data_IF_090917591319
#
_entry.id   IF_090917591319
#
_cell.length_a   1.000
_cell.length_b   1.000
_cell.length_c   1.000
_cell.angle_alpha   90.00
_cell.angle_beta   90.00
_cell.angle_gamma   90.00
#
_symmetry.space_group_name_H-M   'P 1'
#
loop_
_entity.id
_entity.type
_entity.pdbx_description
1 polymer ?
#
# COMPACT_ATOMS: atom_id res chain seq x y z
N UNK A 1 -32.44 36.35 -58.72
CA UNK A 1 -30.89 36.94 -58.79
C UNK A 1 -30.91 36.12 -56.99
N UNK A 2 -32.09 36.12 -56.20
CA UNK A 2 -32.13 36.29 -54.49
C UNK A 2 -31.32 34.82 -54.39
N UNK A 3 -32.18 33.49 -54.80
CA UNK A 3 -32.25 32.54 -54.33
C UNK A 3 -30.00 31.81 -53.84
N UNK A 4 -29.81 32.46 -54.80
CA UNK A 4 -27.96 31.99 -54.72
C UNK A 4 -27.08 33.03 -53.25
N UNK A 5 -27.82 33.75 -52.96
CA UNK A 5 -26.84 34.93 -51.91
C UNK A 5 -27.30 34.28 -50.42
N UNK A 6 -28.73 33.44 -50.50
CA UNK A 6 -29.19 32.88 -48.71
C UNK A 6 -28.37 31.52 -48.83
N UNK A 7 -27.90 30.54 -49.79
CA UNK A 7 -27.63 29.71 -49.35
C UNK A 7 -25.82 29.52 -49.22
N UNK A 8 -25.06 30.58 -50.06
CA UNK A 8 -24.17 31.25 -49.66
C UNK A 8 -23.48 31.46 -47.97
N UNK A 9 -24.65 32.44 -47.40
CA UNK A 9 -24.56 32.79 -46.13
C UNK A 9 -25.07 31.82 -44.93
N UNK A 10 -26.15 30.74 -45.46
CA UNK A 10 -25.93 29.80 -44.46
C UNK A 10 -24.60 28.51 -44.13
N UNK A 11 -24.34 28.19 -45.46
CA UNK A 11 -22.53 28.08 -45.24
C UNK A 11 -21.97 28.07 -44.71
N UNK A 12 -21.44 29.96 -44.80
CA UNK A 12 -20.85 30.19 -44.24
C UNK A 12 -20.82 30.64 -42.66
N UNK A 13 -22.24 30.45 -42.16
CA UNK A 13 -22.49 30.48 -40.88
C UNK A 13 -22.31 29.16 -39.97
N UNK A 14 -22.50 27.84 -40.80
CA UNK A 14 -22.49 26.60 -40.46
C UNK A 14 -20.80 26.36 -40.34
N UNK A 15 -19.74 27.12 -41.22
CA UNK A 15 -19.09 26.75 -40.86
C UNK A 15 -18.13 27.60 -39.90
N UNK A 16 -18.07 28.74 -39.87
CA UNK A 16 -17.81 29.55 -38.43
C UNK A 16 -18.42 28.76 -37.46
N UNK A 17 -19.78 28.58 -37.09
CA UNK A 17 -20.27 27.54 -35.88
C UNK A 17 -19.00 26.37 -35.81
N UNK A 18 -18.67 25.54 -37.13
CA UNK A 18 -17.92 24.21 -36.66
C UNK A 18 -16.54 24.74 -36.39
N UNK A 19 -16.13 25.80 -37.16
CA UNK A 19 -14.24 26.62 -36.85
C UNK A 19 -14.64 26.59 -35.04
N UNK A 20 -15.21 27.21 -34.99
CA UNK A 20 -15.84 27.95 -33.08
C UNK A 20 -15.91 26.38 -32.15
N UNK A 21 -16.75 25.33 -32.44
CA UNK A 21 -16.74 24.44 -32.44
C UNK A 21 -15.45 23.38 -31.94
N UNK A 22 -14.99 23.07 -33.43
CA UNK A 22 -13.37 22.82 -33.49
C UNK A 22 -12.37 23.21 -32.55
N UNK A 23 -12.08 24.89 -32.24
CA UNK A 23 -11.52 25.04 -31.73
C UNK A 23 -11.69 25.32 -30.19
N UNK A 24 -13.02 24.65 -29.64
CA UNK A 24 -13.42 24.66 -28.26
C UNK A 24 -12.84 23.36 -28.04
N UNK A 25 -13.29 21.84 -28.67
CA UNK A 25 -12.79 20.93 -28.38
C UNK A 25 -10.95 20.74 -28.47
N UNK A 26 -10.50 21.34 -29.16
CA UNK A 26 -8.99 21.36 -29.25
C UNK A 26 -9.04 21.60 -27.82
N UNK A 27 -9.55 23.14 -27.41
CA UNK A 27 -8.64 23.53 -26.05
C UNK A 27 -8.96 22.32 -24.95
N UNK A 28 -10.35 21.82 -25.31
CA UNK A 28 -10.72 21.26 -23.81
C UNK A 28 -9.70 19.96 -24.23
N UNK A 29 -9.29 19.10 -25.04
CA UNK A 29 -8.20 18.14 -25.03
C UNK A 29 -7.17 18.80 -24.71
N UNK A 30 -6.45 20.06 -25.22
CA UNK A 30 -5.13 20.11 -24.54
C UNK A 30 -5.20 20.48 -23.20
N UNK A 31 -6.28 20.45 -22.32
CA UNK A 31 -6.99 21.27 -21.28
C UNK A 31 -6.72 19.70 -20.71
N UNK A 32 -7.35 18.69 -21.08
CA UNK A 32 -7.52 17.35 -20.46
C UNK A 32 -5.84 17.04 -20.40
N UNK A 33 -5.09 16.71 -22.02
CA UNK A 33 -4.03 16.19 -21.66
C UNK A 33 -2.76 17.13 -20.73
N UNK A 34 -3.12 18.29 -20.54
CA UNK A 34 -2.36 18.94 -19.14
C UNK A 34 -2.68 18.35 -17.53
N UNK A 35 -3.90 18.38 -17.81
CA UNK A 35 -4.66 17.32 -16.48
C UNK A 35 -3.61 16.42 -16.52
N UNK A 36 -3.44 15.15 -17.77
CA UNK A 36 -3.45 13.61 -17.67
C UNK A 36 -1.37 14.37 -17.16
N UNK A 37 -1.07 15.06 -17.89
CA UNK A 37 0.36 15.49 -17.79
C UNK A 37 1.17 15.95 -16.27
N UNK A 38 0.24 16.66 -15.84
CA UNK A 38 0.14 16.90 -14.56
C UNK A 38 0.00 16.13 -13.41
N UNK A 39 -1.05 15.48 -13.14
CA UNK A 39 -1.14 13.71 -12.69
C UNK A 39 0.36 12.61 -13.42
N UNK A 40 0.56 12.51 -13.78
CA UNK A 40 1.84 11.67 -14.03
C UNK A 40 3.03 12.54 -13.53
N UNK A 41 2.88 13.79 -13.56
CA UNK A 41 4.61 14.41 -12.87
C UNK A 41 4.51 14.40 -11.35
N UNK A 42 2.89 14.34 -10.88
CA UNK A 42 2.74 14.45 -9.57
C UNK A 42 2.02 13.36 -8.74
N UNK A 43 2.21 11.97 -9.32
CA UNK A 43 1.80 10.94 -9.01
C UNK A 43 2.10 10.85 -7.32
N UNK A 44 3.27 11.08 -7.25
CA UNK A 44 4.25 10.73 -5.41
C UNK A 44 3.28 11.62 -4.70
N UNK A 45 3.27 12.43 -5.04
CA UNK A 45 1.72 13.69 -4.29
C UNK A 45 0.53 12.90 -3.67
N UNK A 46 0.02 12.24 -4.67
CA UNK A 46 -1.43 11.73 -4.73
C UNK A 46 -1.12 10.37 -4.05
N UNK A 47 -0.01 9.57 -3.97
CA UNK A 47 -0.10 8.34 -3.74
C UNK A 47 0.43 8.36 -2.30
N UNK A 48 1.49 9.28 -1.71
CA UNK A 48 2.58 9.29 -0.75
C UNK A 48 2.55 10.53 -0.03
N UNK A 49 1.70 10.31 1.22
CA UNK A 49 1.80 11.00 2.46
C UNK A 49 2.82 10.86 4.08
N UNK A 50 4.21 11.31 3.54
CA UNK A 50 4.98 11.07 4.62
C UNK A 50 5.57 12.35 5.74
N UNK A 51 5.20 11.77 6.67
CA UNK A 51 5.10 13.05 7.54
C UNK A 51 6.62 12.77 8.48
N UNK A 52 7.00 13.88 8.25
CA UNK A 52 8.52 13.98 8.69
C UNK A 52 8.62 14.29 10.43
N UNK A 53 9.54 13.81 11.21
CA UNK A 53 10.06 13.53 12.27
C UNK A 53 10.96 13.63 12.70
N UNK A 54 12.00 13.90 13.25
CA UNK A 54 13.04 13.49 13.99
C UNK A 54 13.11 11.96 14.58
N UNK A 55 14.08 11.57 14.77
CA UNK A 55 14.23 9.99 15.50
C UNK A 55 14.13 10.34 16.92
N UNK A 56 14.53 11.14 17.70
CA UNK A 56 14.11 10.91 19.36
C UNK A 56 12.76 11.13 19.18
N UNK A 57 11.67 11.86 18.43
CA UNK A 57 10.13 12.42 18.49
C UNK A 57 9.51 10.82 18.24
N UNK A 58 9.91 9.94 17.01
CA UNK A 58 9.45 8.78 17.25
C UNK A 58 9.91 7.37 17.73
N UNK A 59 10.63 7.50 19.19
CA UNK A 59 11.52 6.61 19.63
C UNK A 59 10.48 6.71 21.22
N UNK A 60 9.95 5.76 21.81
CA UNK A 60 9.43 6.16 22.91
C UNK A 60 9.37 5.00 24.30
N UNK A 61 8.67 4.95 25.37
CA UNK A 61 9.22 3.96 26.29
C UNK A 61 8.40 2.69 25.43
N UNK A 62 9.45 1.39 25.72
CA UNK A 62 8.91 0.54 24.76
C UNK A 62 8.95 0.16 23.53
N UNK A 63 9.72 1.15 22.73
CA UNK A 63 10.02 1.45 21.29
C UNK A 63 11.35 2.33 21.39
N UNK A 64 12.42 1.21 20.33
CA UNK A 64 13.56 1.64 20.40
C UNK A 64 13.92 2.12 18.90
N UNK A 65 14.56 2.95 18.61
CA UNK A 65 15.36 3.06 17.08
C UNK A 65 16.40 1.62 16.93
N UNK A 66 15.63 1.17 15.70
CA UNK A 66 16.23 -0.20 14.94
C UNK A 66 16.97 -0.05 13.19
N UNK A 67 17.77 -0.70 13.26
CA UNK A 67 18.78 -1.55 13.93
C UNK A 67 19.66 -0.54 15.43
N UNK A 68 19.89 0.72 14.87
CA UNK A 68 20.50 1.38 15.73
C UNK A 68 19.88 3.15 15.01
N UNK A 69 20.10 3.88 15.82
CA UNK A 69 20.00 5.23 15.33
C UNK A 69 20.57 5.72 14.45
N UNK A 70 21.87 5.84 14.22
CA UNK A 70 22.50 5.84 13.04
C UNK A 70 22.51 5.03 11.65
N UNK A 71 21.58 4.20 11.85
CA UNK A 71 21.70 3.34 10.72
C UNK A 71 20.02 3.00 10.90
N UNK A 72 19.26 4.12 11.09
CA UNK A 72 17.50 3.86 11.25
C UNK A 72 17.13 3.22 10.41
N UNK A 73 16.12 2.22 10.71
CA UNK A 73 15.13 1.56 9.47
C UNK A 73 13.84 1.29 10.13
N UNK A 74 13.16 2.18 11.50
CA UNK A 74 12.18 2.03 11.95
C UNK A 74 12.18 1.69 13.44
N UNK A 75 11.75 1.21 14.01
CA UNK A 75 11.58 1.01 15.35
C UNK A 75 11.34 -0.40 15.70
N UNK A 76 12.43 -0.96 16.72
CA UNK A 76 11.71 -2.24 17.49
C UNK A 76 11.16 -2.36 19.14
N UNK A 77 10.33 -2.78 19.28
CA UNK A 77 9.77 -3.74 20.55
C UNK A 77 10.24 -5.52 20.67
N UNK A 78 9.94 -5.28 22.22
CA UNK A 78 10.51 -6.87 22.16
C UNK A 78 9.46 -7.13 23.61
N UNK A 79 9.30 -8.78 23.20
CA UNK A 79 8.08 -8.97 24.44
C UNK A 79 8.76 -9.14 25.79
N UNK A 80 8.06 -9.39 26.54
CA UNK A 80 8.63 -10.21 28.20
C UNK A 80 9.24 -11.17 27.66
N UNK A 81 10.19 -11.43 27.93
CA UNK A 81 11.06 -13.08 27.60
C UNK A 81 11.48 -12.88 26.58
N UNK A 82 11.94 -14.18 26.10
CA UNK A 82 12.53 -14.47 24.56
C UNK A 82 11.48 -14.64 23.86
N UNK A 83 11.26 -13.71 22.32
CA UNK A 83 10.79 -13.36 21.27
C UNK A 83 10.76 -14.88 20.86
N UNK A 84 9.45 -15.59 20.45
CA UNK A 84 9.26 -16.62 19.74
C UNK A 84 9.06 -16.78 18.27
N UNK A 85 8.76 -15.62 17.65
CA UNK A 85 9.02 -15.25 16.36
C UNK A 85 9.18 -13.21 16.28
N UNK A 86 9.71 -13.27 15.12
CA UNK A 86 9.67 -11.58 14.33
C UNK A 86 8.70 -11.14 13.81
N UNK A 87 8.16 -10.06 13.46
CA UNK A 87 7.11 -9.64 12.89
C UNK A 87 7.67 -8.19 12.58
N UNK A 88 7.77 -8.17 11.28
CA UNK A 88 8.49 -6.56 10.30
C UNK A 88 6.66 -6.27 10.00
N UNK A 89 6.48 -5.19 10.28
CA UNK A 89 5.34 -4.03 9.59
C UNK A 89 5.54 -2.97 9.17
N UNK A 90 5.13 -2.85 7.87
CA UNK A 90 5.09 -1.95 6.88
C UNK A 90 3.66 -1.15 7.19
N UNK A 91 3.70 -0.16 7.22
CA UNK A 91 2.32 0.96 7.50
C UNK A 91 1.86 1.35 6.27
N UNK A 92 0.81 2.23 6.01
CA UNK A 92 0.12 2.74 5.02
C UNK A 92 0.66 3.82 4.79
N UNK A 93 0.36 4.74 3.26
CA UNK A 93 0.71 5.34 2.94
C UNK A 93 1.10 7.20 3.29
N UNK A 94 0.49 7.36 4.84
CA UNK A 94 0.36 8.24 5.42
C UNK A 94 1.06 8.35 7.15
N UNK A 95 1.49 9.41 7.43
CA UNK A 95 2.37 9.29 8.88
C UNK A 95 3.70 9.20 8.61
N UNK A 96 3.91 8.09 9.49
CA UNK A 96 5.68 7.23 9.81
C UNK A 96 5.01 6.16 10.52
N UNK A 97 6.47 5.44 11.18
CA UNK A 97 6.46 4.38 11.64
C UNK A 97 6.17 4.31 13.40
N UNK A 98 6.52 5.33 13.69
CA UNK A 98 5.61 5.72 15.59
C UNK A 98 4.55 5.86 15.68
N UNK A 99 3.66 6.34 14.52
CA UNK A 99 1.98 6.32 14.73
C UNK A 99 1.60 4.55 14.79
N UNK A 100 2.29 3.88 14.67
CA UNK A 100 1.65 2.30 14.74
C UNK A 100 2.19 1.33 15.93
N UNK A 101 2.36 1.89 16.53
CA UNK A 101 2.94 1.45 18.24
C UNK A 101 1.68 0.58 18.57
N UNK A 102 0.49 0.93 18.21
CA UNK A 102 -0.58 -0.50 18.50
C UNK A 102 -0.26 -1.81 17.97
N UNK A 103 0.43 -2.02 17.08
CA UNK A 103 0.93 -3.18 16.54
C UNK A 103 1.63 -4.14 17.36
N UNK A 104 2.95 -2.88 18.01
CA UNK A 104 3.54 -3.55 19.17
C UNK A 104 3.06 -3.49 20.14
N UNK A 105 2.04 -3.26 20.87
CA UNK A 105 1.36 -3.64 21.91
C UNK A 105 0.38 -4.80 21.78
N UNK A 106 -0.19 -4.97 20.73
CA UNK A 106 -1.08 -6.34 20.46
C UNK A 106 0.28 -7.40 20.40
N UNK A 107 1.03 -7.31 19.65
CA UNK A 107 1.87 -8.99 18.85
C UNK A 107 3.17 -8.81 20.08
N UNK A 108 3.84 -7.86 21.08
CA UNK A 108 4.67 -7.86 21.98
C UNK A 108 3.77 -9.23 23.24
N UNK A 109 2.74 -8.87 23.18
CA UNK A 109 1.67 -9.33 24.25
C UNK A 109 1.68 -11.05 23.83
N UNK A 110 1.48 -11.19 22.32
CA UNK A 110 2.05 -13.09 22.09
C UNK A 110 2.90 -13.32 21.91
N UNK A 111 4.16 -12.71 22.64
CA UNK A 111 5.77 -12.67 22.46
C UNK A 111 6.32 -12.84 21.23
N UNK A 112 5.73 -12.07 20.63
CA UNK A 112 6.30 -11.54 19.43
C UNK A 112 7.29 -10.04 19.32
N UNK A 113 8.57 -10.44 18.37
CA UNK A 113 9.60 -8.87 18.66
C UNK A 113 8.56 -8.23 17.21
N UNK A 114 8.72 -7.14 17.90
CA UNK A 114 7.76 -6.30 16.72
C UNK A 114 8.87 -5.44 15.72
N UNK A 115 9.13 -4.92 14.40
CA UNK A 115 9.57 -4.20 14.06
C UNK A 115 8.64 -3.09 13.08
N UNK A 116 8.63 -2.61 13.16
CA UNK A 116 7.84 -1.12 13.04
C UNK A 116 8.69 -0.49 11.69
N UNK A 117 8.39 -0.83 10.52
CA UNK A 117 9.80 -0.09 9.48
C UNK A 117 8.99 0.83 8.84
N UNK A 118 10.47 1.86 8.85
CA UNK A 118 9.92 3.23 8.20
C UNK A 118 10.42 3.24 6.40
N UNK A 119 9.46 3.64 6.17
CA UNK A 119 10.24 3.64 4.62
C UNK A 119 11.09 5.18 3.90
N UNK A 120 12.08 4.66 2.84
CA UNK A 120 12.93 6.18 2.10
C UNK A 120 12.00 7.18 2.46
N UNK A 121 12.30 8.40 2.86
CA UNK A 121 11.32 9.52 2.67
C UNK A 121 10.53 9.66 3.60
N UNK A 122 10.35 9.16 4.61
CA UNK A 122 9.36 8.91 5.84
C UNK A 122 9.93 9.25 7.37
N UNK A 123 9.52 9.87 8.41
CA UNK A 123 9.97 9.80 9.76
C UNK A 123 11.08 10.26 9.33
N UNK A 124 12.12 9.87 10.18
CA UNK A 124 12.99 10.39 10.23
C UNK A 124 14.26 10.11 9.17
N UNK A 125 13.76 9.48 8.07
CA UNK A 125 14.31 9.14 6.74
C UNK A 125 14.28 9.76 5.79
N UNK A 126 15.32 10.36 5.21
CA UNK A 126 15.27 10.51 3.72
C UNK A 126 15.56 9.74 2.50
N UNK A 127 15.38 9.90 1.64
CA UNK A 127 15.49 8.66 0.44
C UNK A 127 13.87 9.08 -0.63
N UNK A 128 14.03 8.30 -1.58
CA UNK A 128 12.87 9.16 -2.85
C UNK A 128 11.45 7.82 -2.74
N UNK A 129 10.65 8.59 -2.51
CA UNK A 129 9.41 7.84 -2.77
C UNK A 129 9.05 7.02 -4.03
N UNK A 130 8.53 5.63 -3.95
CA UNK A 130 8.26 5.25 -4.96
C UNK A 130 8.19 3.50 -4.77
N UNK A 131 7.60 2.67 -5.54
CA UNK A 131 7.52 1.08 -5.21
C UNK A 131 8.37 0.42 -5.31
N UNK A 132 9.46 1.11 -6.88
CA UNK A 132 10.98 0.79 -6.55
C UNK A 132 11.80 0.99 -5.56
N UNK A 133 11.72 2.04 -4.69
CA UNK A 133 12.41 2.20 -3.76
C UNK A 133 12.26 1.89 -2.78
N UNK A 134 10.68 1.66 -2.10
CA UNK A 134 9.96 0.96 -0.97
C UNK A 134 10.44 -0.34 -0.80
N UNK A 135 10.31 -0.81 -2.14
CA UNK A 135 10.02 -2.73 -1.88
C UNK A 135 11.68 -2.57 -1.81
N UNK A 136 12.60 -2.28 -2.54
CA UNK A 136 13.82 -2.76 -2.25
C UNK A 136 14.34 -2.12 -0.78
N UNK A 137 13.90 -1.59 -0.12
CA UNK A 137 14.15 -1.22 1.03
C UNK A 137 13.19 -2.20 1.95
N UNK A 138 12.32 -2.80 1.59
CA UNK A 138 11.67 -3.31 2.58
C UNK A 138 12.39 -5.02 2.37
N UNK A 139 12.90 -5.04 1.27
CA UNK A 139 13.99 -6.15 0.93
C UNK A 139 14.91 -6.27 2.00
N UNK A 140 15.82 -5.18 1.69
CA UNK A 140 17.01 -5.42 2.74
C UNK A 140 16.46 -5.14 4.52
N UNK A 141 15.40 -4.79 4.73
CA UNK A 141 14.95 -4.97 5.78
C UNK A 141 14.63 -5.70 6.41
N UNK A 142 14.14 -6.97 5.54
CA UNK A 142 13.64 -8.07 5.89
C UNK A 142 15.27 -9.30 5.96
N UNK A 143 15.96 -8.92 5.25
CA UNK A 143 17.24 -9.56 5.22
C UNK A 143 17.90 -9.54 6.39
N UNK A 144 18.12 -8.30 6.56
CA UNK A 144 18.73 -7.46 7.65
C UNK A 144 18.09 -8.04 9.53
N UNK A 145 16.79 -8.29 9.51
CA UNK A 145 15.93 -8.37 10.44
C UNK A 145 15.99 -9.96 10.54
N UNK A 146 16.17 -10.91 9.68
CA UNK A 146 16.88 -12.17 9.39
C UNK A 146 17.94 -12.72 9.90
N UNK A 147 19.07 -11.64 9.48
CA UNK A 147 20.05 -11.92 9.66
C UNK A 147 20.10 -11.68 11.65
N UNK A 148 19.30 -10.67 12.00
CA UNK A 148 20.09 -10.49 13.36
C UNK A 148 18.65 -11.41 13.93
N UNK A 149 17.91 -11.85 14.40
CA UNK A 149 16.55 -12.70 14.69
C UNK A 149 16.24 -14.16 14.21
N UNK A 150 16.66 -14.18 13.28
CA UNK A 150 16.67 -15.99 12.32
C UNK A 150 15.20 -15.29 11.85
N UNK A 151 14.23 -16.86 12.38
CA UNK A 151 13.13 -17.36 11.75
C UNK A 151 12.53 -18.16 13.25
N UNK A 152 10.98 -18.09 13.53
CA UNK A 152 10.38 -17.54 11.85
C UNK A 152 10.38 -15.77 11.95
N UNK A 153 9.73 -14.73 10.66
CA UNK A 153 10.09 -13.69 10.67
C UNK A 153 8.62 -13.84 9.86
N UNK A 154 7.46 -12.96 10.28
CA UNK A 154 6.36 -12.51 9.65
C UNK A 154 6.28 -10.91 9.42
N UNK A 155 5.40 -10.93 7.96
CA UNK A 155 5.40 -9.48 7.10
C UNK A 155 3.77 -9.16 7.34
N UNK A 156 3.94 -8.23 8.19
CA UNK A 156 2.50 -7.27 8.05
C UNK A 156 2.50 -5.95 6.82
N UNK A 157 1.89 -5.83 6.35
CA UNK A 157 1.44 -5.14 5.31
C UNK A 157 0.31 -3.76 5.33
N UNK A 158 -0.05 -3.06 5.79
CA UNK A 158 -1.40 -1.99 6.27
C UNK A 158 -1.74 -1.50 4.90
N UNK A 159 -2.57 -1.56 3.82
CA UNK A 159 -2.52 -0.25 2.87
C UNK A 159 -1.76 -0.78 1.80
N UNK A 160 -0.93 0.71 1.53
CA UNK A 160 0.38 0.52 0.91
C UNK A 160 1.33 -0.49 0.85
N UNK A 161 1.41 -0.54 2.56
CA UNK A 161 2.30 -1.68 2.94
C UNK A 161 2.01 -3.24 2.41
N UNK A 162 0.80 -3.49 2.24
CA UNK A 162 0.40 -4.49 1.52
C UNK A 162 0.75 -5.03 0.55
N UNK A 163 1.38 -3.87 -1.00
CA UNK A 163 1.75 -3.99 -1.54
C UNK A 163 2.92 -3.88 -1.82
N UNK A 164 3.57 -3.25 -1.02
CA UNK A 164 5.26 -3.30 -0.66
C UNK A 164 5.29 -4.72 -0.05
N UNK A 165 4.57 -5.67 0.75
CA UNK A 165 5.35 -6.83 1.54
C UNK A 165 4.89 -7.88 0.09
N UNK A 166 3.49 -7.48 -0.49
CA UNK A 166 3.23 -8.55 -1.44
C UNK A 166 4.48 -9.16 -2.49
N UNK A 167 5.37 -7.64 -2.79
CA UNK A 167 6.89 -7.92 -3.45
C UNK A 167 7.57 -8.15 -2.61
N UNK A 168 7.92 -7.79 -1.74
CA UNK A 168 9.52 -7.83 -1.33
C UNK A 168 9.36 -9.25 -0.42
N UNK A 169 7.94 -9.84 0.08
CA UNK A 169 7.83 -11.25 0.65
C UNK A 169 8.06 -12.00 -0.41
N UNK A 170 7.67 -12.45 -1.36
CA UNK A 170 8.10 -13.29 -2.33
C UNK A 170 9.39 -12.89 -2.95
N UNK A 171 10.45 -12.10 -2.79
CA UNK A 171 11.59 -12.12 -3.43
C UNK A 171 12.43 -12.33 -2.25
N UNK A 172 12.07 -12.48 -1.11
CA UNK A 172 12.33 -12.86 0.16
C UNK A 172 12.03 -14.39 0.78
N UNK A 173 10.82 -14.91 0.09
CA UNK A 173 10.32 -15.96 0.63
C UNK A 173 11.02 -16.78 1.33
N UNK A 174 12.27 -17.29 1.43
CA UNK A 174 12.98 -18.25 1.75
C UNK A 174 13.60 -17.62 3.40
N UNK A 175 13.22 -16.21 3.54
CA UNK A 175 13.18 -15.95 4.43
C UNK A 175 11.83 -15.24 5.39
N UNK A 176 10.86 -15.35 4.73
CA UNK A 176 9.63 -15.24 5.51
C UNK A 176 8.18 -15.93 5.47
N UNK A 177 8.11 -16.47 6.84
CA UNK A 177 7.22 -17.57 7.17
C UNK A 177 5.77 -17.30 6.75
N UNK A 178 5.24 -16.01 6.87
CA UNK A 178 4.08 -15.62 6.08
C UNK A 178 3.52 -14.18 6.06
N UNK A 179 2.52 -14.16 5.20
CA UNK A 179 2.33 -12.55 5.21
C UNK A 179 0.49 -12.36 5.31
N UNK A 180 1.13 -11.32 6.16
CA UNK A 180 -0.67 -10.45 6.54
C UNK A 180 -0.83 -9.45 5.88
N UNK A 181 -2.19 -8.86 5.08
CA UNK A 181 -2.55 -8.13 4.34
C UNK A 181 -3.33 -7.53 4.79
N UNK A 182 -3.57 -6.33 5.40
CA UNK A 182 -4.54 -5.61 6.04
C UNK A 182 -4.73 -4.46 4.96
N UNK A 183 -6.15 -4.26 4.86
CA UNK A 183 -6.99 -3.45 3.57
C UNK A 183 -6.32 -3.30 2.36
N UNK A 184 -5.62 -4.34 1.64
CA UNK A 184 -5.02 -4.68 0.15
C UNK A 184 -5.86 -4.65 -1.08
N UNK A 185 -5.28 -4.71 -2.08
CA UNK A 185 -6.10 -4.53 -3.70
C UNK A 185 -5.08 -5.68 -3.83
N UNK A 186 -5.83 -6.27 -5.03
CA UNK A 186 -4.90 -7.05 -5.89
C UNK A 186 -4.54 -6.66 -6.86
N UNK A 187 -4.71 -5.35 -7.67
CA UNK A 187 -3.77 -4.42 -8.20
C UNK A 187 -3.95 -2.47 -7.63
N UNK A 188 -2.93 -1.78 -7.91
CA UNK A 188 -3.57 -0.50 -7.27
C UNK A 188 -4.23 0.21 -8.51
N UNK A 189 -3.73 -0.05 -9.99
CA UNK A 189 -4.54 0.48 -10.56
C UNK A 189 -5.96 0.05 -10.88
N UNK A 190 -6.70 -0.89 -10.04
CA UNK A 190 -8.02 -1.24 -9.96
C UNK A 190 -8.79 -0.34 -9.16
N UNK A 191 -7.67 0.31 -7.91
CA UNK A 191 -8.53 1.25 -6.73
C UNK A 191 -8.22 2.31 -7.55
N UNK A 192 -7.14 2.58 -8.11
CA UNK A 192 -7.08 4.05 -8.86
C UNK A 192 -8.32 4.48 -9.71
N UNK A 193 -8.12 2.99 -10.74
CA UNK A 193 -9.37 3.65 -11.77
C UNK A 193 -11.06 3.54 -11.10
N UNK A 194 -11.43 2.74 -9.89
CA UNK A 194 -12.24 3.42 -9.11
C UNK A 194 -12.74 4.75 -8.67
N UNK A 195 -12.14 5.33 -8.16
CA UNK A 195 -11.81 6.52 -7.93
C UNK A 195 -11.23 7.58 -8.42
N UNK A 196 -10.80 7.89 -9.92
CA UNK A 196 -10.78 8.13 -10.53
C UNK A 196 -11.21 7.38 -12.34
N UNK A 197 -12.14 7.02 -12.21
CA UNK A 197 -13.05 6.52 -13.58
C UNK A 197 -12.85 7.10 -14.71
N UNK A 198 -12.24 8.44 -14.94
CA UNK A 198 -12.27 9.46 -16.27
C UNK A 198 -10.67 9.67 -16.46
N UNK A 199 -9.59 8.65 -15.76
CA UNK A 199 -8.23 9.12 -15.89
C UNK A 199 -8.10 7.78 -16.67
N UNK A 200 -7.18 7.62 -17.47
CA UNK A 200 -6.30 6.87 -18.44
C UNK A 200 -5.53 5.63 -17.17
N UNK A 201 -6.04 5.32 -16.28
CA UNK A 201 -5.23 5.19 -15.64
C UNK A 201 -4.06 4.29 -15.57
N UNK A 202 -4.42 2.59 -16.18
CA UNK A 202 -3.69 1.51 -16.82
C UNK A 202 -2.68 2.32 -17.72
N UNK A 203 -2.12 3.57 -18.36
CA UNK A 203 -1.30 3.83 -18.78
C UNK A 203 -0.29 4.84 -18.48
N UNK A 204 -1.15 5.39 -16.83
CA UNK A 204 -0.55 6.87 -16.41
C UNK A 204 -0.07 6.55 -15.00
N UNK A 205 -0.30 5.24 -14.14
CA UNK A 205 -0.12 4.39 -13.24
C UNK A 205 1.49 4.20 -13.57
N UNK A 206 2.60 4.61 -12.59
CA UNK A 206 3.73 4.52 -12.38
C UNK A 206 4.10 2.84 -11.55
N UNK A 207 3.60 3.09 -10.34
CA UNK A 207 3.95 2.41 -9.69
C UNK A 207 2.60 1.63 -9.22
N UNK A 208 2.83 0.21 -9.85
CA UNK A 208 1.72 -0.60 -10.16
C UNK A 208 0.92 -1.21 -9.10
N UNK A 209 2.11 -1.37 -8.16
CA UNK A 209 2.21 -2.70 -6.56
C UNK A 209 0.83 -3.48 -7.02
N UNK A 210 1.42 -4.83 -8.09
CA UNK A 210 0.61 -5.98 -8.60
C UNK A 210 0.33 -6.52 -7.71
N UNK A 211 -0.08 -6.69 -6.75
CA UNK A 211 -0.26 -7.73 -5.54
C UNK A 211 -0.55 -9.47 -6.28
N UNK A 212 -1.60 -9.72 -6.95
CA UNK A 212 -1.65 -10.59 -7.69
C UNK A 212 -0.59 -11.24 -8.44
N UNK A 213 0.59 -10.76 -9.20
CA UNK A 213 1.46 -11.14 -10.14
C UNK A 213 2.67 -11.69 -8.98
N UNK A 214 2.80 -10.62 -7.74
CA UNK A 214 3.74 -11.22 -6.66
C UNK A 214 3.23 -12.51 -6.20
N UNK A 215 2.11 -12.17 -5.66
CA UNK A 215 1.86 -13.40 -4.74
C UNK A 215 1.25 -14.59 -5.04
N UNK A 216 1.62 -14.99 -6.53
CA UNK A 216 1.28 -15.90 -7.35
C UNK A 216 2.09 -17.05 -7.22
N UNK A 217 3.75 -17.07 -6.91
CA UNK A 217 4.16 -17.96 -6.59
C UNK A 217 4.98 -18.12 -5.28
N UNK A 218 4.35 -17.55 -4.19
CA UNK A 218 4.72 -17.35 -2.74
C UNK A 218 5.01 -18.46 -2.28
N UNK A 219 3.79 -19.26 -1.84
CA UNK A 219 3.90 -21.03 -1.64
C UNK A 219 4.30 -20.79 -0.15
N UNK A 220 3.66 -19.74 0.74
CA UNK A 220 3.56 -19.63 1.95
C UNK A 220 2.12 -19.01 2.71
N UNK A 221 1.58 -19.30 3.59
CA UNK A 221 0.37 -18.89 4.32
C UNK A 221 0.14 -17.19 4.06
N UNK A 222 -0.46 -16.58 3.73
CA UNK A 222 -1.12 -15.72 3.36
C UNK A 222 -2.79 -15.50 3.72
N UNK A 223 -2.57 -14.46 4.84
CA UNK A 223 -3.96 -13.87 5.29
C UNK A 223 -4.60 -12.57 4.85
N UNK A 224 -5.49 -12.19 4.32
CA UNK A 224 -6.10 -10.80 3.65
C UNK A 224 -7.03 -10.44 4.69
N UNK A 225 -7.39 -9.63 5.04
CA UNK A 225 -8.10 -8.63 6.25
C UNK A 225 -8.31 -7.20 5.34
N UNK A 226 -9.68 -7.89 5.30
CA UNK A 226 -10.73 -6.73 4.70
C UNK A 226 -11.44 -5.87 5.93
N UNK A 227 -11.58 -4.90 5.98
CA UNK A 227 -12.29 -4.01 6.27
C UNK A 227 -14.09 -3.63 5.95
N UNK A 228 -14.91 -4.17 6.43
CA UNK A 228 -15.84 -4.26 5.30
C UNK A 228 -16.84 -2.86 5.04
N UNK A 229 -16.50 -1.76 5.27
CA UNK A 229 -17.11 -0.75 4.82
C UNK A 229 -16.18 0.45 4.20
N UNK A 230 -15.03 -0.33 4.00
CA UNK A 230 -13.73 0.57 3.49
C UNK A 230 -13.79 1.32 2.01
N UNK A 231 -14.34 2.79 1.92
CA UNK A 231 -13.97 3.42 1.16
C UNK A 231 -12.90 4.01 0.64
N UNK A 232 -11.56 3.50 1.36
CA UNK A 232 -10.29 3.97 0.72
C UNK A 232 -9.65 3.18 -0.43
N UNK A 233 -9.94 1.97 0.33
CA UNK A 233 -9.62 0.21 -0.45
C UNK A 233 -10.98 -0.35 -0.57
N UNK A 234 -11.99 -0.20 -1.35
CA UNK A 234 -12.94 -1.30 -1.32
C UNK A 234 -13.23 -2.64 -0.82
N UNK A 235 -13.92 -3.42 -0.26
CA UNK A 235 -13.45 -4.68 0.04
C UNK A 235 -13.24 -5.61 -0.82
N UNK A 236 -13.89 -4.74 -1.76
CA UNK A 236 -14.00 -6.26 -3.23
C UNK A 236 -12.37 -6.77 -4.38
N UNK A 237 -11.62 -5.30 -3.64
CA UNK A 237 -10.03 -5.62 -4.34
C UNK A 237 -9.23 -6.28 -3.70
N UNK A 238 -9.38 -6.50 -2.04
CA UNK A 238 -9.42 -7.41 -1.11
C UNK A 238 -9.44 -8.98 -1.13
N UNK A 239 -10.83 -8.84 -1.81
CA UNK A 239 -11.78 -10.13 -2.13
C UNK A 239 -10.96 -10.60 -3.50
N UNK A 240 -11.18 -9.68 -4.19
CA UNK A 240 -10.62 -10.25 -5.47
C UNK A 240 -8.90 -10.83 -5.70
N UNK A 241 -8.18 -10.38 -4.53
CA UNK A 241 -6.81 -10.68 -4.33
C UNK A 241 -6.94 -12.01 -3.30
N UNK A 242 -7.40 -11.80 -2.97
CA UNK A 242 -7.66 -13.29 -1.39
C UNK A 242 -7.79 -15.02 -2.68
N UNK A 243 -9.13 -14.64 -3.93
CA UNK A 243 -9.56 -14.97 -4.44
C UNK A 243 -8.54 -15.82 -5.35
N UNK A 244 -7.10 -14.62 -5.83
CA UNK A 244 -6.03 -15.08 -7.06
C UNK A 244 -5.05 -15.89 -5.84
N UNK A 245 -5.16 -15.96 -5.14
CA UNK A 245 -4.03 -16.33 -4.17
C UNK A 245 -3.88 -17.87 -4.08
N UNK A 246 -2.87 -18.66 -4.06
CA UNK A 246 -2.85 -20.32 -4.06
C UNK A 246 -2.85 -20.02 -2.25
N UNK A 247 -3.27 -21.79 -1.78
CA UNK A 247 -3.15 -22.27 -0.78
C UNK A 247 -1.48 -22.46 -0.10
N UNK A 248 -1.63 -21.86 0.87
CA UNK A 248 -2.37 -21.85 2.31
C UNK A 248 -2.85 -20.10 2.51
N UNK A 249 -4.46 -20.33 2.20
CA UNK A 249 -4.77 -18.49 2.24
C UNK A 249 -6.20 -18.67 3.34
N UNK A 250 -5.86 -17.31 4.44
CA UNK A 250 -7.17 -17.06 4.25
C UNK A 250 -7.87 -15.49 4.42
N UNK A 251 -8.86 -15.37 4.64
CA UNK A 251 -10.02 -14.14 4.75
C UNK A 251 -10.34 -13.97 5.81
N UNK A 252 -10.22 -12.58 6.72
CA UNK A 252 -10.85 -12.08 7.77
C UNK A 252 -11.73 -10.71 7.29
N UNK A 253 -12.42 -10.71 7.73
CA UNK A 253 -13.52 -9.55 7.45
C UNK A 253 -13.91 -8.83 8.84
N UNK A 254 -13.08 -7.56 8.82
CA UNK A 254 -13.35 -6.65 10.25
C UNK A 254 -15.24 -5.86 9.89
N UNK A 255 -16.06 -6.14 11.08
CA UNK A 255 -17.22 -6.12 10.66
C UNK A 255 -17.17 -4.61 11.06
N UNK A 256 -18.31 -3.69 9.93
CA UNK A 256 -18.60 -2.15 9.71
C UNK A 256 -17.18 -1.69 10.32
N UNK A 257 -16.19 -1.95 9.69
CA UNK A 257 -15.20 -1.47 9.86
C UNK A 257 -14.94 -0.39 8.69
N UNK A 258 -14.00 1.11 9.11
CA UNK A 258 -13.62 1.35 7.82
C UNK A 258 -12.01 0.92 7.47
N UNK A 259 -11.25 2.02 6.30
CA UNK A 259 -9.91 1.83 6.70
C UNK A 259 -8.85 2.05 7.74
N UNK A 260 -9.50 3.32 8.47
CA UNK A 260 -8.48 3.57 9.41
C UNK A 260 -9.22 3.43 10.63
N UNK A 261 -10.23 2.82 11.09
CA UNK A 261 -10.66 2.49 12.59
C UNK A 261 -10.93 0.51 12.21
N UNK A 262 -10.41 -0.29 11.53
CA UNK A 262 -9.96 -1.34 12.05
C UNK A 262 -9.44 -2.32 13.09
N UNK A 263 -8.48 -1.53 13.37
CA UNK A 263 -7.49 -1.73 14.82
C UNK A 263 -8.46 -1.48 15.84
N UNK A 264 -9.19 -0.80 15.70
CA UNK A 264 -10.40 -0.74 17.09
C UNK A 264 -11.12 -1.28 17.13
N UNK A 265 -11.43 -2.61 16.25
CA UNK A 265 -12.32 -3.82 16.10
C UNK A 265 -11.90 -4.92 16.67
N UNK A 266 -10.38 -5.38 16.50
CA UNK A 266 -10.07 -6.42 16.81
C UNK A 266 -9.26 -6.91 18.27
N UNK A 267 -9.72 -7.93 18.48
CA UNK A 267 -8.28 -8.09 19.73
C UNK A 267 -7.55 -9.06 20.15
N UNK A 268 -7.38 -9.42 21.15
CA UNK A 268 -6.31 -10.21 21.43
C UNK A 268 -6.69 -11.42 20.89
N UNK A 269 -8.09 -12.19 20.66
CA UNK A 269 -8.37 -13.60 19.96
C UNK A 269 -8.03 -13.17 18.44
N UNK A 270 -8.28 -12.04 18.34
CA UNK A 270 -8.30 -12.08 16.61
C UNK A 270 -6.70 -12.44 16.12
N UNK A 271 -6.07 -10.98 17.26
CA UNK A 271 -4.55 -11.42 16.79
C UNK A 271 -3.97 -12.93 16.72
N UNK A 272 -3.77 -13.69 17.57
CA UNK A 272 -3.55 -14.95 18.24
C UNK A 272 -3.95 -15.78 16.91
N UNK A 273 -5.31 -15.88 16.58
CA UNK A 273 -5.72 -16.56 15.25
C UNK A 273 -5.53 -15.85 14.30
N UNK A 274 -5.16 -14.76 14.05
CA UNK A 274 -4.02 -14.61 12.54
C UNK A 274 -2.83 -14.87 12.82
N UNK A 275 -2.05 -14.99 14.16
CA UNK A 275 -0.46 -15.15 13.87
C UNK A 275 -0.47 -16.70 13.85
N UNK A 276 -1.36 -17.21 14.33
CA UNK A 276 -1.27 -18.79 14.55
C UNK A 276 -1.75 -19.51 13.24
N UNK A 277 -1.90 -19.19 12.09
CA UNK A 277 -2.53 -18.81 11.20
C UNK A 277 -1.25 -19.03 10.30
N UNK A 278 -0.33 -18.02 10.36
CA UNK A 278 0.65 -17.47 9.62
C UNK A 278 2.14 -18.47 10.27
N UNK A 279 2.20 -18.52 11.16
CA UNK A 279 3.33 -19.75 11.81
C UNK A 279 3.16 -21.10 11.49
N UNK A 280 1.80 -21.50 10.91
CA UNK A 280 1.58 -22.96 10.56
C UNK A 280 2.77 -23.31 9.55
N UNK A 281 3.67 -24.53 9.64
CA UNK A 281 4.69 -24.95 9.22
C UNK A 281 3.82 -25.08 7.39
N UNK A 282 4.95 -24.27 6.69
CA UNK A 282 4.18 -25.12 5.29
C UNK A 282 4.84 -26.21 5.27
N UNK A 283 3.94 -26.85 4.39
CA UNK A 283 3.74 -28.80 4.34
C UNK A 283 4.85 -28.93 3.10
#
# INVERSE_FOLDING_TARGET
MHAKLGALRKDRWTGLKAMKLTGMLLRLAIAYLIVIAGVAILQNRFLYFPEKAATEDVVSDGLRAWPTPEAFRGLVAEPVGSARATVIVFHGNAGHAGHRSYYAAALTQLGLRVILAEYPGYGPRDGTLGEESLVADAQKTIVLAHRLYGAPLLLIGESLGAGVVAAAGVRERDKTAGLLLITPWDRLEHVAAYHYPWLPVKWLLRDQYDSVTHLASFGRPVLVVIAERDSIVPPRFGEALYNSLAEPRRLMVVKAAEHNDWIGRVDETWWREAIDFLLTPSR
#
